data_IF_550257568069
#
_entry.id   IF_550257568069
#
_cell.length_a   1.000
_cell.length_b   1.000
_cell.length_c   1.000
_cell.angle_alpha   90.00
_cell.angle_beta   90.00
_cell.angle_gamma   90.00
#
_symmetry.space_group_name_H-M   'P 1'
#
loop_
_entity.id
_entity.type
_entity.pdbx_description
1 polymer ?
#
# COMPACT_ATOMS: atom_id res chain seq x y z
N UNK A 1 18.28 -3.34 -9.20
CA UNK A 1 18.58 -2.81 -10.39
C UNK A 1 19.96 -3.46 -10.61
N UNK A 2 21.18 -3.13 -9.48
CA UNK A 2 22.46 -3.91 -9.67
C UNK A 2 22.80 -5.05 -10.05
N UNK A 3 21.79 -6.13 -9.22
CA UNK A 3 22.07 -7.20 -9.51
C UNK A 3 21.82 -7.97 -10.45
N UNK A 4 20.85 -7.28 -11.38
CA UNK A 4 20.12 -7.29 -13.05
C UNK A 4 20.63 -7.18 -13.75
N UNK A 5 21.50 -6.17 -13.87
CA UNK A 5 22.43 -5.37 -14.64
C UNK A 5 23.92 -6.24 -14.74
N UNK A 6 24.17 -6.73 -13.84
CA UNK A 6 25.35 -7.49 -13.85
C UNK A 6 25.32 -8.87 -14.17
N UNK A 7 23.67 -9.61 -14.49
CA UNK A 7 23.37 -10.72 -15.17
C UNK A 7 22.70 -10.42 -16.47
N UNK A 8 23.38 -9.20 -16.79
CA UNK A 8 23.15 -9.17 -18.47
C UNK A 8 21.63 -8.27 -18.91
N UNK A 9 20.72 -8.55 -17.58
CA UNK A 9 19.72 -7.65 -17.83
C UNK A 9 19.72 -5.96 -18.55
N UNK A 10 18.72 -5.83 -20.06
CA UNK A 10 18.85 -4.48 -20.37
C UNK A 10 17.66 -4.00 -20.10
N UNK A 11 18.37 -2.38 -19.76
CA UNK A 11 17.33 -1.72 -19.34
C UNK A 11 16.90 -0.32 -19.98
N UNK A 12 15.61 -0.04 -20.42
CA UNK A 12 15.21 1.10 -20.94
C UNK A 12 14.40 1.71 -20.45
N UNK A 13 15.24 2.73 -19.70
CA UNK A 13 14.43 3.79 -18.67
C UNK A 13 14.13 4.86 -19.46
N UNK A 14 12.35 5.47 -19.09
CA UNK A 14 12.41 6.44 -19.66
C UNK A 14 11.12 6.04 -20.46
N UNK A 15 11.10 4.78 -20.90
CA UNK A 15 10.02 4.50 -22.14
C UNK A 15 8.78 4.18 -21.53
N UNK A 16 7.69 4.48 -22.32
CA UNK A 16 6.20 4.24 -21.89
C UNK A 16 5.53 2.96 -22.53
N UNK A 17 5.33 2.04 -22.42
CA UNK A 17 5.10 1.08 -23.19
C UNK A 17 3.39 1.63 -23.51
N UNK A 18 3.03 1.65 -24.79
CA UNK A 18 1.72 1.93 -25.32
C UNK A 18 0.93 0.85 -26.28
N UNK A 19 1.15 0.04 -26.67
CA UNK A 19 0.86 -1.39 -26.76
C UNK A 19 1.25 -3.16 -27.19
N UNK A 20 0.93 -3.71 -27.20
CA UNK A 20 1.60 -5.11 -27.51
C UNK A 20 1.34 -5.47 -28.95
N UNK A 21 2.74 -6.05 -29.54
CA UNK A 21 3.11 -6.42 -31.07
C UNK A 21 2.71 -8.19 -30.94
N UNK A 22 1.44 -8.18 -31.61
CA UNK A 22 1.25 -9.84 -31.79
C UNK A 22 1.64 -9.75 -33.30
N UNK A 23 1.72 -11.54 -33.63
CA UNK A 23 1.98 -12.10 -35.41
C UNK A 23 0.92 -12.74 -35.60
N UNK A 24 1.11 -13.06 -37.15
CA UNK A 24 -0.25 -13.31 -37.59
C UNK A 24 -0.89 -14.51 -37.03
N UNK A 25 -0.19 -14.94 -36.00
CA UNK A 25 -0.97 -16.25 -35.08
C UNK A 25 -1.62 -15.44 -34.17
N UNK A 26 -1.69 -14.33 -33.89
CA UNK A 26 -1.82 -14.54 -32.72
C UNK A 26 -1.33 -14.21 -31.02
N UNK A 27 0.00 -14.48 -31.38
CA UNK A 27 0.96 -14.86 -30.08
C UNK A 27 1.20 -13.28 -29.70
N UNK A 28 1.87 -12.99 -28.60
CA UNK A 28 2.10 -11.61 -28.25
C UNK A 28 3.99 -11.95 -28.28
N UNK A 29 4.52 -10.77 -29.10
CA UNK A 29 5.64 -11.43 -29.49
C UNK A 29 6.74 -9.96 -29.45
N UNK A 30 6.04 -8.70 -28.84
CA UNK A 30 6.91 -7.31 -28.47
C UNK A 30 5.64 -6.63 -27.95
N UNK A 31 6.43 -5.56 -27.64
CA UNK A 31 5.54 -4.05 -27.35
C UNK A 31 5.96 -3.25 -28.38
N UNK A 32 4.73 -1.85 -28.38
CA UNK A 32 5.49 -0.85 -28.60
C UNK A 32 5.40 0.43 -27.30
N UNK A 33 6.72 1.22 -27.34
CA UNK A 33 7.11 2.22 -26.87
C UNK A 33 7.35 3.41 -27.18
N UNK A 34 6.97 4.85 -26.54
CA UNK A 34 7.67 5.90 -26.72
C UNK A 34 8.51 6.63 -25.72
N UNK A 35 9.38 7.57 -25.78
CA UNK A 35 10.29 8.02 -24.91
C UNK A 35 9.36 9.33 -24.48
N UNK A 36 10.24 10.06 -23.67
CA UNK A 36 9.75 11.44 -22.81
C UNK A 36 9.87 12.45 -24.13
N UNK A 37 10.34 12.52 -25.20
CA UNK A 37 10.31 13.29 -26.71
C UNK A 37 9.01 12.65 -27.75
N UNK A 38 8.94 11.69 -27.23
CA UNK A 38 7.68 10.98 -28.50
C UNK A 38 8.02 10.10 -29.81
N UNK A 39 9.39 10.04 -29.53
CA UNK A 39 9.78 8.56 -30.51
C UNK A 39 9.54 7.27 -30.12
N UNK A 40 8.98 6.83 -31.15
CA UNK A 40 8.23 5.30 -30.78
C UNK A 40 9.29 4.32 -31.46
N UNK A 41 8.87 3.16 -30.47
CA UNK A 41 10.42 2.11 -30.67
C UNK A 41 9.57 0.81 -30.45
N UNK A 42 10.28 -0.23 -30.88
CA UNK A 42 9.75 -1.38 -31.26
C UNK A 42 10.57 -2.44 -30.72
N UNK A 43 9.82 -2.98 -29.54
CA UNK A 43 10.87 -4.40 -28.55
C UNK A 43 9.79 -5.61 -28.63
N UNK A 44 10.70 -6.42 -29.50
CA UNK A 44 9.97 -8.09 -29.58
C UNK A 44 11.18 -8.90 -28.70
N UNK A 45 10.51 -10.06 -28.46
CA UNK A 45 10.83 -11.56 -27.81
C UNK A 45 10.40 -12.89 -28.54
N UNK A 46 11.36 -13.55 -28.39
CA UNK A 46 10.81 -14.71 -29.07
C UNK A 46 10.10 -15.86 -28.02
N UNK A 47 10.60 -15.39 -27.05
CA UNK A 47 9.70 -15.90 -25.47
C UNK A 47 8.17 -15.37 -24.88
N UNK A 48 8.25 -13.95 -25.61
CA UNK A 48 6.44 -13.63 -25.02
C UNK A 48 6.79 -12.15 -23.95
N UNK A 49 5.98 -11.69 -23.45
CA UNK A 49 6.22 -10.74 -22.53
C UNK A 49 5.44 -10.66 -21.39
N UNK A 50 6.23 -10.01 -20.56
CA UNK A 50 5.79 -10.39 -18.81
C UNK A 50 5.57 -9.57 -18.65
N UNK A 51 4.12 -9.26 -18.22
CA UNK A 51 3.53 -7.60 -17.45
C UNK A 51 3.93 -7.67 -16.39
N UNK A 52 4.50 -6.51 -15.63
CA UNK A 52 5.17 -6.18 -13.93
C UNK A 52 4.98 -5.01 -13.17
N UNK A 53 3.97 -4.42 -13.99
CA UNK A 53 3.50 -2.74 -14.36
C UNK A 53 3.20 -2.34 -13.32
N UNK A 54 2.52 -2.93 -12.01
CA UNK A 54 1.64 -2.52 -11.02
C UNK A 54 0.33 -2.52 -11.47
N UNK A 55 -0.21 -1.91 -10.07
CA UNK A 55 -1.49 -1.64 -10.28
C UNK A 55 -2.10 -0.73 -10.63
N UNK A 56 -3.18 -0.09 -10.50
CA UNK A 56 -4.18 0.99 -10.84
C UNK A 56 -4.19 1.82 -9.84
N UNK A 57 -3.63 2.07 -8.60
CA UNK A 57 -4.16 2.83 -7.30
C UNK A 57 -4.28 4.45 -7.45
N UNK A 58 -3.15 4.40 -8.69
CA UNK A 58 -3.34 6.49 -8.75
C UNK A 58 -4.50 6.97 -10.40
N UNK A 59 -4.80 5.50 -10.59
CA UNK A 59 -5.69 6.07 -11.69
C UNK A 59 -7.06 6.11 -10.91
N UNK A 60 -7.18 7.21 -10.70
CA UNK A 60 -8.60 7.85 -10.34
C UNK A 60 -9.57 7.40 -10.93
N UNK A 61 -10.23 7.30 -12.07
CA UNK A 61 -11.12 6.88 -13.50
C UNK A 61 -11.34 5.54 -13.07
N UNK A 62 -9.92 4.66 -13.28
CA UNK A 62 -10.10 2.98 -13.13
C UNK A 62 -10.99 2.86 -11.35
N UNK A 63 -10.23 3.72 -10.59
CA UNK A 63 -10.85 3.12 -9.36
C UNK A 63 -12.48 3.64 -9.05
N UNK A 64 -12.87 4.62 -9.29
CA UNK A 64 -14.13 5.13 -9.49
C UNK A 64 -14.85 4.06 -9.99
N UNK A 65 -14.59 3.44 -11.48
CA UNK A 65 -15.16 2.45 -12.54
C UNK A 65 -15.61 0.99 -11.29
N UNK A 66 -14.24 0.64 -10.59
CA UNK A 66 -14.23 -0.64 -10.01
C UNK A 66 -14.46 -0.54 -8.46
N UNK A 67 -14.64 0.58 -7.82
CA UNK A 67 -14.86 0.90 -6.13
C UNK A 67 -15.70 1.81 -6.37
N UNK A 68 -16.84 1.92 -6.76
CA UNK A 68 -17.16 3.80 -6.45
C UNK A 68 -17.57 3.79 -4.93
N UNK A 69 -17.58 3.09 -4.01
CA UNK A 69 -17.34 3.59 -2.10
C UNK A 69 -16.06 4.44 -2.14
N UNK A 70 -14.78 4.13 -2.82
CA UNK A 70 -13.46 4.75 -2.38
C UNK A 70 -13.72 6.55 -3.47
N UNK A 71 -13.49 7.30 -2.72
CA UNK A 71 -13.78 8.49 -3.38
C UNK A 71 -12.54 9.49 -4.19
N UNK A 72 -12.79 9.89 -4.98
CA UNK A 72 -11.87 10.28 -5.94
C UNK A 72 -10.47 11.01 -5.37
N UNK A 73 -10.78 11.95 -4.21
CA UNK A 73 -9.76 12.53 -3.60
C UNK A 73 -9.06 11.94 -2.83
N UNK A 74 -9.27 10.60 -2.65
CA UNK A 74 -8.40 9.75 -1.73
C UNK A 74 -7.11 9.41 -2.47
N UNK A 75 -6.40 10.08 -1.63
CA UNK A 75 -4.42 9.56 -2.36
C UNK A 75 -4.74 8.41 -1.81
N UNK A 76 -2.83 7.79 -2.98
CA UNK A 76 -2.58 6.56 -2.36
C UNK A 76 -0.99 6.71 -2.33
N UNK A 77 -0.95 5.80 -1.47
CA UNK A 77 0.58 5.58 -0.99
C UNK A 77 1.60 5.16 -1.92
N UNK A 78 1.07 4.81 -3.14
CA UNK A 78 2.12 4.02 -4.36
C UNK A 78 2.61 5.27 -4.86
N UNK A 79 3.58 4.75 -6.06
CA UNK A 79 3.74 5.86 -6.69
C UNK A 79 3.53 6.13 -8.06
N UNK A 80 3.61 7.38 -8.76
CA UNK A 80 2.84 8.11 -9.85
C UNK A 80 1.99 7.09 -11.07
N UNK A 81 3.30 5.98 -11.06
CA UNK A 81 3.30 5.40 -12.48
C UNK A 81 2.16 4.32 -11.75
N UNK A 82 1.64 3.56 -11.03
CA UNK A 82 0.70 2.94 -10.59
C UNK A 82 -0.77 3.20 -10.98
N UNK A 83 -0.45 3.16 -12.32
CA UNK A 83 -2.03 3.75 -13.38
C UNK A 83 -2.62 2.58 -13.88
N UNK A 84 -2.21 1.20 -13.90
CA UNK A 84 -3.09 0.49 -14.31
C UNK A 84 -2.76 0.04 -16.42
N UNK A 85 -1.91 0.52 -16.47
CA UNK A 85 -1.35 0.71 -18.03
C UNK A 85 -1.53 -0.83 -18.74
N UNK A 86 -0.93 -1.63 -17.60
CA UNK A 86 -0.35 -3.21 -18.33
C UNK A 86 -1.81 -3.71 -18.53
N UNK A 87 -2.72 -2.99 -17.34
CA UNK A 87 -4.36 -3.92 -17.58
C UNK A 87 -4.75 -3.45 -18.44
N UNK A 88 -5.30 -1.93 -18.60
CA UNK A 88 -5.76 -1.08 -19.93
C UNK A 88 -5.11 -1.87 -21.17
N UNK A 89 -3.74 -2.27 -21.49
CA UNK A 89 -3.31 -3.01 -22.45
C UNK A 89 -3.57 -4.16 -22.73
N UNK A 90 -3.59 -5.03 -22.15
CA UNK A 90 -3.57 -6.40 -22.19
C UNK A 90 -4.84 -6.54 -22.49
N UNK A 91 -6.30 -5.99 -21.71
CA UNK A 91 -7.58 -6.25 -21.98
C UNK A 91 -7.90 -5.74 -23.16
N UNK A 92 -7.09 -4.75 -23.83
CA UNK A 92 -7.41 -4.45 -25.34
C UNK A 92 -7.52 -5.55 -26.06
N UNK A 93 -6.34 -6.53 -25.92
CA UNK A 93 -6.26 -7.61 -26.61
C UNK A 93 -6.94 -9.00 -25.95
N UNK A 94 -8.07 -8.95 -25.41
CA UNK A 94 -9.09 -10.11 -24.91
C UNK A 94 -8.55 -10.36 -23.88
N UNK A 95 -7.44 -9.97 -22.90
CA UNK A 95 -7.22 -10.18 -21.42
C UNK A 95 -8.59 -10.22 -20.60
N UNK A 96 -8.99 -11.17 -19.78
CA UNK A 96 -9.87 -11.32 -18.54
C UNK A 96 -9.29 -10.08 -17.46
N UNK A 97 -9.86 -9.57 -16.40
CA UNK A 97 -9.59 -9.71 -15.20
C UNK A 97 -10.94 -9.98 -14.09
N UNK A 98 -10.05 -10.16 -13.38
CA UNK A 98 -10.88 -10.63 -11.88
C UNK A 98 -10.25 -9.62 -10.40
N UNK A 99 -11.78 -9.44 -9.67
CA UNK A 99 -11.33 -8.86 -8.49
C UNK A 99 -10.68 -7.21 -8.47
N UNK A 100 -11.31 -6.60 -9.41
CA UNK A 100 -11.34 -5.07 -9.67
C UNK A 100 -11.81 -4.19 -8.52
N UNK A 101 -12.98 -4.63 -8.14
CA UNK A 101 -13.61 -3.56 -7.07
C UNK A 101 -12.98 -4.12 -5.69
N UNK A 102 -11.95 -5.18 -5.76
CA UNK A 102 -10.72 -5.23 -4.26
C UNK A 102 -9.84 -4.14 -4.31
N UNK A 103 -9.90 -3.06 -3.52
CA UNK A 103 -8.83 -2.14 -3.37
C UNK A 103 -8.74 -1.93 -2.14
N UNK A 104 -7.92 -2.41 -1.70
CA UNK A 104 -7.25 -2.21 -0.28
C UNK A 104 -6.97 -0.41 0.49
N UNK A 105 -7.40 -0.03 1.32
CA UNK A 105 -6.95 1.09 2.13
C UNK A 105 -6.25 0.65 2.97
N UNK A 106 -4.79 1.57 3.13
CA UNK A 106 -3.94 1.70 4.36
C UNK A 106 -4.74 2.48 5.23
N UNK A 107 -4.94 1.99 6.33
CA UNK A 107 -5.59 3.21 7.72
C UNK A 107 -4.70 4.29 8.34
N UNK A 108 -3.35 4.36 8.08
CA UNK A 108 -2.40 5.05 9.05
C UNK A 108 -1.39 5.50 7.70
N UNK A 109 -1.99 5.83 6.38
CA UNK A 109 -0.58 7.22 5.66
C UNK A 109 -0.44 8.31 6.11
N UNK A 110 0.09 8.98 6.06
CA UNK A 110 0.26 10.42 5.72
C UNK A 110 -0.85 11.49 5.31
N UNK A 111 -1.04 12.27 6.29
CA UNK A 111 -2.33 12.95 5.85
C UNK A 111 -2.15 13.94 4.40
N UNK A 112 -2.90 13.82 3.68
CA UNK A 112 -3.03 14.98 2.26
C UNK A 112 -1.86 14.26 1.00
N UNK A 113 -1.01 13.74 1.48
CA UNK A 113 -0.01 12.93 0.72
C UNK A 113 -0.33 11.35 0.32
N UNK A 114 -0.42 10.98 1.28
CA UNK A 114 -0.78 9.63 1.24
C UNK A 114 0.00 8.97 1.56
N UNK A 115 1.35 9.18 1.68
CA UNK A 115 2.61 8.73 2.08
C UNK A 115 2.67 7.46 3.13
N UNK A 116 3.65 6.83 2.59
CA UNK A 116 4.12 5.49 3.72
C UNK A 116 5.49 6.38 4.16
N UNK A 117 4.84 7.40 5.71
CA UNK A 117 5.69 7.32 6.42
C UNK A 117 5.67 7.06 7.86
N UNK A 118 6.85 6.35 8.21
CA UNK A 118 7.45 5.52 10.02
C UNK A 118 6.88 6.81 10.77
N UNK A 119 6.56 6.31 11.70
CA UNK A 119 6.13 7.06 12.80
C UNK A 119 6.99 6.97 14.03
N UNK A 120 7.05 7.39 15.04
CA UNK A 120 8.33 7.99 16.17
C UNK A 120 8.81 6.58 16.77
N UNK A 121 9.03 4.89 15.94
CA UNK A 121 9.22 4.22 16.65
C UNK A 121 9.96 3.16 15.66
N UNK A 122 11.03 2.41 16.03
CA UNK A 122 11.63 1.89 15.34
C UNK A 122 11.06 0.22 14.88
N UNK A 123 9.84 0.20 15.70
CA UNK A 123 9.12 -1.14 15.87
C UNK A 123 8.00 -1.26 14.53
N UNK A 124 7.06 -2.05 14.06
CA UNK A 124 5.85 -2.14 13.35
C UNK A 124 5.09 -2.94 13.65
N UNK A 125 4.77 -2.77 15.54
CA UNK A 125 3.84 -3.57 16.44
C UNK A 125 2.43 -2.52 16.79
N UNK A 126 1.47 -3.00 17.33
CA UNK A 126 0.33 -1.96 18.03
C UNK A 126 0.33 -2.10 19.24
N UNK A 127 1.45 -2.71 19.77
CA UNK A 127 1.12 -3.14 21.41
C UNK A 127 1.37 -2.17 22.38
N UNK A 128 1.99 -1.49 22.02
CA UNK A 128 2.62 -0.02 23.02
C UNK A 128 1.78 1.49 22.01
N UNK A 129 1.00 1.35 21.26
CA UNK A 129 0.71 2.92 21.31
C UNK A 129 -0.89 2.98 21.27
N UNK A 130 -1.49 4.19 20.68
CA UNK A 130 -3.05 3.90 20.73
C UNK A 130 -3.13 4.81 20.02
N UNK A 131 -4.32 4.99 18.78
CA UNK A 131 -4.68 6.17 18.32
C UNK A 131 -5.86 7.06 18.25
N UNK A 132 -5.65 8.13 18.43
CA UNK A 132 -7.06 8.90 19.26
C UNK A 132 -7.22 9.73 18.20
N UNK A 133 -8.65 10.18 18.22
CA UNK A 133 -9.24 11.20 16.81
C UNK A 133 -8.55 12.40 17.45
N UNK A 134 -9.42 13.66 16.65
CA UNK A 134 -8.92 15.01 16.90
C UNK A 134 -9.66 15.23 18.30
N UNK A 135 -10.19 14.98 19.20
CA UNK A 135 -10.93 15.22 20.25
C UNK A 135 -10.29 14.63 21.31
N UNK A 136 -8.94 14.02 21.13
CA UNK A 136 -8.10 12.99 22.10
C UNK A 136 -8.52 11.87 22.67
N UNK A 137 -9.74 11.15 21.78
CA UNK A 137 -10.45 9.88 22.69
C UNK A 137 -10.01 9.16 21.34
N UNK A 138 -9.93 7.99 21.84
CA UNK A 138 -10.09 6.42 21.39
C UNK A 138 -10.87 6.24 20.77
N UNK A 139 -11.24 5.02 19.42
CA UNK A 139 -12.39 5.24 18.81
C UNK A 139 -12.70 4.02 18.31
N UNK A 140 -11.55 3.23 18.54
CA UNK A 140 -11.55 1.69 17.81
C UNK A 140 -10.63 0.97 18.56
N UNK A 141 -10.32 -0.49 18.31
CA UNK A 141 -9.28 -1.33 18.98
C UNK A 141 -8.19 -1.35 17.76
N UNK A 142 -6.86 -1.19 18.31
CA UNK A 142 -5.92 -0.16 17.20
C UNK A 142 -4.95 -1.98 16.46
N UNK A 143 -5.59 -2.70 17.27
CA UNK A 143 -5.38 -4.00 16.67
C UNK A 143 -6.50 -4.65 15.54
N UNK A 144 -7.31 -3.90 15.25
CA UNK A 144 -8.46 -3.89 14.14
C UNK A 144 -8.00 -4.52 12.45
N UNK A 145 -8.80 -5.50 12.16
CA UNK A 145 -8.06 -5.95 10.30
C UNK A 145 -7.86 -3.98 9.98
N UNK A 146 -7.78 -3.72 8.64
CA UNK A 146 -7.31 -2.94 8.08
C UNK A 146 -8.47 -1.73 7.31
N UNK A 147 -10.11 -2.96 7.07
CA UNK A 147 -11.10 -2.10 6.47
C UNK A 147 -11.97 -1.69 7.39
N UNK A 148 -11.62 -2.64 8.78
CA UNK A 148 -12.91 -2.05 10.07
C UNK A 148 -11.95 -0.86 10.62
N UNK A 149 -10.87 -0.72 10.76
CA UNK A 149 -9.84 0.48 11.39
C UNK A 149 -10.24 1.52 9.97
N UNK A 150 -10.27 1.43 9.06
CA UNK A 150 -10.28 2.35 7.97
C UNK A 150 -11.60 3.00 7.96
N UNK A 151 -12.84 2.04 8.40
CA UNK A 151 -13.97 2.29 8.45
C UNK A 151 -14.63 3.40 9.55
N UNK A 152 -13.44 2.99 11.16
CA UNK A 152 -13.69 3.46 11.69
C UNK A 152 -13.22 5.04 11.77
N UNK A 153 -11.93 5.33 11.21
CA UNK A 153 -11.24 6.55 11.07
C UNK A 153 -12.19 7.39 9.94
N UNK A 154 -12.81 6.92 9.30
CA UNK A 154 -14.01 7.83 8.39
C UNK A 154 -14.92 8.33 8.67
N UNK A 155 -15.73 7.85 10.18
CA UNK A 155 -16.12 8.16 10.97
C UNK A 155 -15.72 9.71 12.04
N UNK A 156 -14.47 9.47 11.95
CA UNK A 156 -13.63 10.43 12.94
C UNK A 156 -13.95 12.04 12.31
N UNK A 157 -13.58 12.80 12.91
CA UNK A 157 -13.65 14.36 12.36
C UNK A 157 -12.55 14.75 11.76
N UNK A 158 -13.05 14.99 10.57
CA UNK A 158 -11.96 15.25 9.02
C UNK A 158 -11.06 14.14 8.61
N UNK A 159 -11.52 13.04 9.38
CA UNK A 159 -10.93 11.84 8.81
C UNK A 159 -8.98 11.35 9.13
N UNK A 160 -9.13 12.31 9.84
CA UNK A 160 -7.41 11.85 10.56
C UNK A 160 -7.00 11.64 12.20
N UNK A 161 -6.44 11.12 12.26
CA UNK A 161 -5.98 10.32 13.76
C UNK A 161 -4.72 10.77 13.80
N UNK A 162 -4.46 10.31 15.40
CA UNK A 162 -2.56 10.26 15.74
C UNK A 162 -2.61 9.32 16.30
N UNK A 163 -1.07 8.39 15.64
CA UNK A 163 -0.57 7.66 17.23
C UNK A 163 0.25 7.87 17.56
N UNK A 164 -0.32 7.48 19.10
CA UNK A 164 0.27 8.65 21.02
C UNK A 164 1.00 7.10 20.75
N UNK A 165 2.64 7.59 21.41
CA UNK A 165 3.67 6.98 21.76
C UNK A 165 4.10 7.96 22.95
N UNK A 166 5.38 6.91 23.52
CA UNK A 166 6.43 7.50 24.19
C UNK A 166 7.41 7.31 24.03
N UNK A 167 8.91 7.84 24.52
CA UNK A 167 9.66 7.85 24.44
C UNK A 167 10.85 6.38 24.70
N UNK A 168 9.93 6.14 25.30
CA UNK A 168 10.16 4.12 25.40
C UNK A 168 10.66 3.07 24.23
N UNK A 169 10.26 3.75 23.40
CA UNK A 169 10.18 2.74 22.00
C UNK A 169 10.46 3.69 20.98
N UNK A 170 10.95 5.07 21.07
CA UNK A 170 11.71 5.59 19.84
C UNK A 170 12.85 5.85 19.80
N UNK A 171 13.41 5.36 18.57
CA UNK A 171 15.15 5.45 18.20
C UNK A 171 15.03 6.13 17.53
N UNK A 172 16.67 6.68 16.79
CA UNK A 172 16.99 7.99 16.02
C UNK A 172 15.94 7.82 14.69
N UNK A 173 16.50 6.25 14.38
CA UNK A 173 15.88 6.37 12.65
C UNK A 173 14.60 5.12 13.36
N UNK A 174 13.53 5.52 12.73
CA UNK A 174 12.30 4.73 12.67
C UNK A 174 12.04 3.76 12.04
N UNK A 175 11.40 2.55 11.77
CA UNK A 175 11.14 1.64 11.09
C UNK A 175 11.23 1.30 9.38
N UNK A 176 11.21 2.98 8.97
CA UNK A 176 11.47 3.00 7.62
C UNK A 176 12.86 3.58 7.12
N UNK A 177 13.64 3.48 8.55
CA UNK A 177 15.08 4.21 8.69
C UNK A 177 15.18 5.87 8.27
N UNK A 178 14.09 6.72 8.58
CA UNK A 178 13.66 8.01 8.51
C UNK A 178 14.53 8.20 10.08
N UNK A 179 14.87 9.65 10.01
CA UNK A 179 15.12 10.04 11.16
C UNK A 179 14.21 10.94 11.93
N UNK A 180 13.82 10.60 12.61
CA UNK A 180 12.99 10.72 13.41
C UNK A 180 12.67 12.58 14.12
N UNK A 181 14.00 12.97 14.36
CA UNK A 181 14.45 14.51 14.80
C UNK A 181 14.02 15.18 13.64
N UNK A 182 14.34 14.89 12.78
CA UNK A 182 14.39 15.26 11.24
C UNK A 182 12.70 15.43 11.11
N UNK A 183 12.19 14.34 10.99
CA UNK A 183 10.51 14.06 10.65
C UNK A 183 9.85 15.44 12.20
N UNK A 184 10.30 15.46 12.87
CA UNK A 184 10.24 16.34 14.20
C UNK A 184 10.29 18.00 13.40
N UNK A 185 11.04 18.64 13.01
CA UNK A 185 12.03 19.65 12.62
C UNK A 185 10.81 19.76 11.70
N UNK A 186 10.31 18.91 10.50
CA UNK A 186 9.51 19.48 9.38
C UNK A 186 7.96 19.11 9.79
N UNK A 187 7.42 19.10 10.96
CA UNK A 187 6.29 18.95 11.75
C UNK A 187 5.35 17.79 10.89
N UNK A 188 6.20 16.78 10.48
CA UNK A 188 5.66 15.41 10.41
C UNK A 188 5.10 14.27 11.79
N UNK A 189 5.95 14.80 12.97
CA UNK A 189 6.03 13.99 13.85
C UNK A 189 5.38 15.16 14.88
N UNK A 190 4.82 15.00 15.49
CA UNK A 190 5.13 16.30 16.71
C UNK A 190 5.37 15.35 18.56
N UNK A 191 6.06 16.35 19.08
CA UNK A 191 7.06 15.87 20.72
C UNK A 191 6.82 16.86 21.05
N UNK A 192 6.21 16.41 22.61
CA UNK A 192 6.40 17.42 23.97
C UNK A 192 6.78 16.86 25.12
N UNK A 193 7.25 17.07 26.06
CA UNK A 193 7.77 16.75 27.36
C UNK A 193 6.78 16.46 28.42
N UNK A 194 4.98 17.09 28.38
CA UNK A 194 4.11 16.26 28.66
C UNK A 194 2.67 16.37 27.73
N UNK A 195 2.05 15.68 27.88
CA UNK A 195 0.85 15.24 27.17
C UNK A 195 -0.20 16.32 26.91
N UNK A 196 -0.37 17.21 28.02
CA UNK A 196 -1.25 18.70 27.82
C UNK A 196 -0.52 19.13 26.78
N UNK A 197 1.25 19.25 26.60
CA UNK A 197 1.48 20.80 25.75
C UNK A 197 1.72 19.37 24.68
N UNK A 198 1.56 18.28 24.26
CA UNK A 198 1.47 17.59 22.78
C UNK A 198 0.08 18.06 22.24
N UNK A 199 -0.89 18.12 23.58
CA UNK A 199 -2.63 18.05 22.92
C UNK A 199 -2.99 19.86 22.05
N UNK A 200 -1.96 20.55 23.43
CA UNK A 200 -1.86 22.07 22.79
C UNK A 200 -1.33 22.05 21.28
N UNK A 201 -0.15 21.71 20.72
CA UNK A 201 0.50 21.06 19.74
C UNK A 201 -0.50 20.90 18.64
N UNK A 202 -1.39 20.17 18.97
CA UNK A 202 -2.26 19.35 18.13
C UNK A 202 -3.28 20.21 18.07
N UNK A 203 -3.67 20.99 19.08
CA UNK A 203 -5.25 21.94 18.75
C UNK A 203 -5.93 20.77 19.38
N UNK A 204 -6.04 19.87 20.14
CA UNK A 204 -7.00 19.10 20.91
C UNK A 204 -7.10 19.11 22.62
N UNK A 205 -8.21 18.63 23.39
CA UNK A 205 -8.59 19.01 25.05
C UNK A 205 -7.59 18.11 25.59
N UNK A 206 -6.49 18.69 26.24
CA UNK A 206 -5.21 17.87 27.00
C UNK A 206 -5.74 16.87 28.21
N UNK A 207 -7.12 17.12 28.54
CA UNK A 207 -7.78 16.67 29.31
C UNK A 207 -8.57 15.75 29.09
N UNK A 208 -8.97 15.08 27.71
CA UNK A 208 -9.43 13.75 26.46
C UNK A 208 -8.09 12.89 26.59
N UNK A 209 -6.98 14.05 25.85
CA UNK A 209 -5.84 13.11 25.80
C UNK A 209 -5.19 12.32 26.89
N UNK A 210 -5.29 13.02 27.82
CA UNK A 210 -4.75 12.26 29.34
C UNK A 210 -5.34 11.48 30.03
N UNK A 211 -6.59 11.61 29.50
CA UNK A 211 -7.54 10.50 30.00
C UNK A 211 -7.74 9.36 29.25
N UNK A 212 -7.48 9.18 27.91
CA UNK A 212 -6.98 8.07 26.94
C UNK A 212 -5.94 7.29 26.76
N UNK A 213 -4.86 8.11 27.48
CA UNK A 213 -3.67 7.54 27.57
C UNK A 213 -3.80 6.98 29.15
N UNK A 214 -4.17 7.44 29.80
CA UNK A 214 -4.44 6.70 31.56
C UNK A 214 -5.52 5.39 31.42
N UNK A 215 -6.45 5.82 30.68
CA UNK A 215 -7.76 4.44 30.60
C UNK A 215 -6.65 3.43 29.96
N UNK A 216 -5.40 3.57 28.74
CA UNK A 216 -4.97 3.06 28.14
C UNK A 216 -3.78 1.83 29.02
N UNK A 217 -3.28 2.97 29.99
CA UNK A 217 -2.27 2.49 31.30
C UNK A 217 -3.12 1.24 31.71
N UNK A 218 -4.12 1.16 32.55
CA UNK A 218 -5.03 0.38 33.26
C UNK A 218 -5.35 -1.00 32.17
N UNK A 219 -5.76 -0.79 30.84
CA UNK A 219 -6.16 -1.87 30.21
C UNK A 219 -4.37 -2.68 29.78
N UNK A 220 -3.52 -2.05 29.67
CA UNK A 220 -2.14 -2.83 29.68
C UNK A 220 -2.00 -3.58 31.44
N UNK A 221 -1.96 -3.14 32.18
CA UNK A 221 -1.75 -3.37 33.63
C UNK A 221 -2.94 -4.47 33.53
N UNK A 222 -4.28 -4.62 33.03
CA UNK A 222 -5.31 -5.59 33.54
C UNK A 222 -5.36 -6.40 31.89
N UNK A 223 -4.67 -6.32 31.18
CA UNK A 223 -4.46 -6.81 29.81
C UNK A 223 -5.90 -7.28 29.45
N UNK A 224 -6.52 -6.59 29.66
CA UNK A 224 -8.27 -6.64 29.08
C UNK A 224 -8.26 -4.80 28.44
N UNK A 225 -9.57 -4.78 27.02
CA UNK A 225 -9.83 -3.05 26.86
C UNK A 225 -11.55 -4.02 26.79
N UNK A 226 -12.21 -3.43 27.95
CA UNK A 226 -13.74 -3.13 27.88
C UNK A 226 -14.31 -2.52 26.80
N UNK A 227 -13.44 -1.54 26.22
CA UNK A 227 -14.32 -0.55 25.44
C UNK A 227 -14.86 -1.26 24.08
N UNK A 228 -13.67 -1.44 23.38
CA UNK A 228 -13.33 -1.47 22.24
C UNK A 228 -12.97 -3.49 21.98
N UNK A 229 -12.32 -3.85 22.89
CA UNK A 229 -11.92 -5.45 22.39
C UNK A 229 -10.85 -6.02 22.07
N UNK A 230 -9.54 -4.50 22.41
CA UNK A 230 -8.30 -4.85 22.15
C UNK A 230 -7.56 -6.20 22.85
N UNK A 231 -6.86 -6.70 22.25
CA UNK A 231 -5.90 -8.15 22.48
C UNK A 231 -4.55 -7.96 22.99
N UNK A 232 -4.39 -6.86 22.08
CA UNK A 232 -2.63 -6.71 22.04
C UNK A 232 -1.78 -5.47 23.20
N UNK A 233 -1.30 -6.15 24.05
CA UNK A 233 -0.79 -5.23 24.68
C UNK A 233 0.84 -5.37 25.64
N UNK A 234 1.55 -4.04 24.78
CA UNK A 234 2.79 -4.70 25.25
C UNK A 234 3.59 -4.04 27.00
N UNK A 235 3.52 -2.10 27.05
CA UNK A 235 3.76 -1.49 27.83
C UNK A 235 2.68 -0.66 27.63
N UNK A 236 3.17 0.32 29.23
CA UNK A 236 1.94 1.41 29.19
C UNK A 236 2.90 3.17 28.72
N UNK A 237 2.09 3.88 28.82
CA UNK A 237 2.80 5.64 27.81
C UNK A 237 3.06 5.84 28.99
N UNK A 238 4.21 6.47 29.46
CA UNK A 238 4.66 6.93 30.79
C UNK A 238 5.74 7.55 30.57
N UNK A 239 6.68 7.62 29.60
CA UNK A 239 7.54 8.08 29.70
C UNK A 239 8.20 9.43 28.48
N UNK A 240 8.14 10.72 28.98
CA UNK A 240 8.40 11.74 28.40
C UNK A 240 9.66 11.11 27.48
N UNK A 241 9.90 12.23 26.32
CA UNK A 241 9.03 12.90 25.85
C UNK A 241 8.15 12.13 25.21
N UNK A 242 6.59 12.91 25.19
CA UNK A 242 5.80 12.04 24.29
C UNK A 242 5.60 12.31 22.77
N UNK A 243 5.04 11.23 21.72
CA UNK A 243 4.94 11.42 20.37
C UNK A 243 3.98 11.62 19.70
N UNK A 244 3.28 11.83 18.94
CA UNK A 244 2.31 11.89 17.71
C UNK A 244 2.47 12.16 16.85
N UNK A 245 1.96 11.08 15.77
CA UNK A 245 2.16 11.30 14.38
C UNK A 245 0.52 11.18 13.59
N UNK A 246 0.51 11.78 13.11
CA UNK A 246 -0.96 11.98 12.43
C UNK A 246 -1.12 11.22 11.10
N UNK A 247 -1.94 10.32 10.58
CA UNK A 247 -2.49 9.49 10.25
C UNK A 247 -4.16 9.73 9.53
N UNK A 248 -4.01 9.28 8.34
CA UNK A 248 -5.11 9.21 7.54
C UNK A 248 -5.22 7.85 6.75
N UNK A 249 -6.69 7.04 6.21
CA UNK A 249 -6.59 6.46 5.30
C UNK A 249 -5.89 7.02 3.87
N UNK A 250 -5.57 5.78 2.93
CA UNK A 250 -4.64 5.97 1.92
C UNK A 250 -5.07 4.76 0.90
N UNK A 251 -5.32 4.88 -0.74
CA UNK A 251 -5.28 3.85 -1.10
C UNK A 251 -3.77 3.05 -1.15
N UNK A 252 -3.79 2.12 -0.93
CA UNK A 252 -2.73 0.92 -0.59
C UNK A 252 -2.11 0.09 -1.89
N UNK A 253 -2.89 -0.89 -1.76
CA UNK A 253 -2.88 -2.24 -3.21
C UNK A 253 -4.68 -2.40 -3.82
N UNK A 254 -4.26 -2.55 -4.95
CA UNK A 254 -5.03 -2.92 -5.98
C UNK A 254 -5.10 -4.68 -6.26
N UNK A 255 -5.94 -5.39 -5.55
CA UNK A 255 -5.65 -6.79 -5.30
C UNK A 255 -6.71 -7.38 -7.01
N UNK A 256 -7.54 -6.91 -7.15
CA UNK A 256 -7.87 -6.32 -8.78
C UNK A 256 -6.61 -6.72 -9.67
N UNK A 257 -6.87 -7.64 -10.89
CA UNK A 257 -6.10 -7.22 -11.87
C UNK A 257 -6.20 -8.36 -13.29
N UNK A 258 -5.11 -8.14 -13.89
CA UNK A 258 -5.34 -9.61 -15.12
C UNK A 258 -5.59 -10.66 -14.21
N UNK A 259 -6.34 -11.81 -15.14
CA UNK A 259 -6.76 -13.41 -13.98
C UNK A 259 -5.63 -14.13 -15.26
N UNK A 260 -4.60 -14.72 -14.57
CA UNK A 260 -3.56 -15.61 -14.82
C UNK A 260 -4.06 -16.98 -14.38
N UNK A 261 -3.49 -18.12 -15.18
CA UNK A 261 -3.32 -19.36 -14.79
C UNK A 261 -1.93 -19.23 -13.78
N UNK A 262 -2.22 -20.65 -13.22
CA UNK A 262 -1.03 -21.18 -11.66
C UNK A 262 0.57 -21.29 -12.54
N UNK A 263 0.44 -21.03 -13.73
CA UNK A 263 1.98 -20.47 -14.54
C UNK A 263 2.14 -19.22 -14.90
N UNK A 264 1.17 -18.28 -15.06
CA UNK A 264 1.41 -16.98 -14.97
C UNK A 264 1.11 -16.55 -16.32
N UNK A 265 0.23 -17.32 -17.20
CA UNK A 265 -0.36 -16.96 -18.27
C UNK A 265 -1.32 -15.53 -18.15
N UNK A 266 -1.40 -15.15 -18.96
CA UNK A 266 -2.44 -13.95 -18.76
C UNK A 266 -3.78 -14.53 -19.61
N UNK A 267 -5.03 -15.39 -18.92
CA UNK A 267 -6.03 -15.43 -19.89
C UNK A 267 -7.06 -14.70 -20.61
N UNK A 268 -7.57 -15.28 -21.62
CA UNK A 268 -8.55 -14.52 -22.03
C UNK A 268 -10.05 -14.85 -21.37
N UNK A 269 -11.30 -14.08 -22.07
CA UNK A 269 -12.40 -14.01 -21.35
C UNK A 269 -13.11 -15.58 -20.96
N UNK A 270 -12.46 -16.03 -21.68
CA UNK A 270 -13.01 -17.67 -21.67
C UNK A 270 -12.10 -18.50 -21.03
N UNK A 271 -10.73 -18.64 -20.36
CA UNK A 271 -10.07 -18.37 -19.58
C UNK A 271 -9.01 -19.39 -20.10
N UNK A 272 -8.62 -18.97 -21.71
CA UNK A 272 -7.52 -19.69 -22.21
C UNK A 272 -6.21 -18.97 -22.02
N UNK A 273 -5.46 -19.09 -21.94
CA UNK A 273 -3.73 -18.68 -21.78
C UNK A 273 -3.79 -17.82 -23.38
N UNK A 274 -3.18 -16.32 -23.17
CA UNK A 274 -3.28 -15.28 -24.61
C UNK A 274 -1.95 -16.26 -24.89
N UNK A 275 -1.31 -16.84 -25.76
CA UNK A 275 -0.03 -17.34 -26.03
C UNK A 275 0.99 -15.96 -26.29
N UNK A 276 2.12 -16.33 -25.42
CA UNK A 276 3.10 -15.09 -25.63
C UNK A 276 3.00 -14.21 -24.22
N UNK A 277 1.94 -13.85 -23.44
CA UNK A 277 1.79 -12.60 -22.23
C UNK A 277 1.65 -14.01 -21.05
N UNK A 278 2.13 -12.96 -20.12
CA UNK A 278 2.53 -13.34 -19.04
C UNK A 278 2.21 -12.07 -17.71
N UNK A 279 1.82 -12.21 -16.75
CA UNK A 279 1.92 -11.28 -15.72
C UNK A 279 2.33 -11.76 -14.16
N UNK A 280 3.00 -10.97 -13.60
CA UNK A 280 3.30 -11.38 -12.33
C UNK A 280 2.88 -9.92 -11.47
N UNK A 281 3.08 -10.06 -10.20
CA UNK A 281 2.64 -8.69 -9.11
C UNK A 281 1.56 -8.27 -9.02
N UNK A 282 1.57 -6.85 -8.69
CA UNK A 282 0.22 -6.46 -8.23
C UNK A 282 -0.62 -6.03 -9.97
N UNK A 283 -0.02 -5.98 -11.23
CA UNK A 283 -0.80 -6.17 -11.99
C UNK A 283 -1.83 -7.14 -12.19
N UNK A 284 -1.83 -8.46 -11.64
CA UNK A 284 -2.57 -9.21 -11.11
C UNK A 284 -3.37 -9.68 -10.38
N UNK A 285 -5.20 -9.80 -11.03
CA UNK A 285 -5.93 -10.37 -9.83
C UNK A 285 -6.23 -11.78 -9.15
N UNK A 286 -7.32 -11.85 -8.27
CA UNK A 286 -7.62 -12.77 -7.47
C UNK A 286 -6.52 -13.96 -6.40
N UNK A 287 -5.34 -13.00 -6.58
CA UNK A 287 -3.73 -13.52 -5.71
C UNK A 287 -4.47 -13.57 -4.44
N UNK A 288 -4.75 -12.24 -3.97
CA UNK A 288 -5.01 -11.92 -2.45
C UNK A 288 -6.52 -11.40 -1.68
N UNK A 289 -7.58 -12.36 -2.34
CA UNK A 289 -8.85 -12.23 -2.46
C UNK A 289 -9.12 -10.82 -2.42
N UNK A 290 -9.79 -10.36 -1.36
CA UNK A 290 -10.68 -9.03 -0.99
C UNK A 290 -10.07 -7.98 0.07
N UNK A 291 -8.98 -8.51 0.92
CA UNK A 291 -8.52 -7.21 1.73
C UNK A 291 -6.67 -8.46 1.74
N UNK A 292 -5.78 -7.57 1.49
CA UNK A 292 -4.67 -8.42 1.33
C UNK A 292 -4.12 -8.64 2.76
N UNK A 293 -3.46 -9.75 3.12
CA UNK A 293 -2.49 -9.51 4.61
C UNK A 293 -1.05 -8.51 4.18
N UNK A 294 -0.96 -7.77 5.18
CA UNK A 294 0.41 -7.27 5.14
C UNK A 294 2.06 -7.79 5.00
N UNK A 295 2.93 -7.46 3.97
CA UNK A 295 4.10 -8.37 3.73
C UNK A 295 3.59 -9.24 2.12
N UNK A 296 2.73 -9.67 2.33
CA UNK A 296 2.20 -11.09 1.53
C UNK A 296 2.53 -10.65 -0.21
N UNK A 297 2.34 -9.16 -0.78
CA UNK A 297 3.09 -8.40 -1.80
C UNK A 297 4.40 -8.96 -2.15
N UNK A 298 5.10 -9.18 -1.23
CA UNK A 298 6.79 -9.38 -1.64
C UNK A 298 6.68 -11.21 -1.93
N UNK A 299 5.87 -11.77 -0.98
CA UNK A 299 6.13 -13.08 -1.90
C UNK A 299 5.05 -14.01 -3.13
N UNK A 300 4.45 -13.11 -3.03
CA UNK A 300 3.49 -12.80 -4.19
C UNK A 300 4.11 -12.20 -5.26
N UNK A 301 4.83 -11.25 -5.93
CA UNK A 301 6.19 -10.65 -6.93
C UNK A 301 7.45 -11.81 -6.82
N UNK A 302 7.61 -12.39 -5.69
CA UNK A 302 8.90 -13.43 -5.74
C UNK A 302 8.44 -14.51 -6.58
N UNK A 303 7.15 -15.19 -6.06
CA UNK A 303 6.56 -16.24 -6.46
C UNK A 303 6.41 -16.33 -8.00
N UNK A 304 5.35 -15.23 -8.34
CA UNK A 304 4.97 -15.18 -9.79
C UNK A 304 5.68 -14.75 -10.73
N UNK A 305 6.55 -13.52 -10.43
CA UNK A 305 8.07 -13.42 -10.81
C UNK A 305 8.43 -14.16 -11.66
N UNK A 306 9.17 -15.49 -10.40
CA UNK A 306 9.87 -16.50 -11.08
C UNK A 306 9.18 -17.69 -11.48
N UNK A 307 7.89 -17.91 -11.56
CA UNK A 307 6.86 -18.53 -12.56
C UNK A 307 6.41 -18.21 -13.88
N UNK A 308 6.30 -16.78 -14.18
CA UNK A 308 6.45 -16.09 -14.99
C UNK A 308 7.48 -16.18 -16.27
N UNK A 309 9.34 -15.98 -15.74
CA UNK A 309 9.73 -16.68 -16.09
C UNK A 309 10.19 -17.40 -17.03
N UNK A 310 10.21 -18.66 -15.73
CA UNK A 310 10.44 -19.97 -16.88
C UNK A 310 9.27 -20.45 -17.69
N UNK A 311 7.73 -19.85 -17.20
CA UNK A 311 6.94 -20.23 -18.25
C UNK A 311 6.92 -19.72 -19.32
N UNK A 312 7.31 -18.44 -19.85
CA UNK A 312 7.91 -17.86 -21.19
C UNK A 312 9.04 -18.42 -21.44
N UNK A 313 9.90 -19.27 -20.85
CA UNK A 313 11.15 -19.70 -21.53
C UNK A 313 10.46 -21.36 -22.02
N UNK A 314 9.76 -21.96 -21.49
CA UNK A 314 9.18 -23.15 -21.49
C UNK A 314 7.91 -23.33 -22.37
N UNK A 315 7.05 -22.45 -22.82
CA UNK A 315 6.22 -22.25 -23.88
C UNK A 315 6.69 -21.52 -25.09
N UNK A 316 7.35 -21.62 -25.74
CA UNK A 316 8.18 -20.88 -27.19
C UNK A 316 7.28 -21.12 -28.06
#
# INVERSE_FOLDING_TARGET
>A
YQSAVKQGVNFKLGMRVQDLILNDKGRVIGVTATDKVGNKYEFTSKDGVILATGGYSQNKEMRQKSAPHLTPEMVSTNQPGATGDGIVIATRHGADTTGMNYVQVYPLATPGTGALQGRARKMSGLDDVIDVNKNGERFVKEDARRDEFVAAIKKQPGGVVYDINDSSIVKPLNSFNEDVETLVSIGRIYKADSLADLAKQLGMPADKLEASVAEFNKMVEAKNDPKFGRKLFDRPIVKPPFYATPRAPSIHHTMGGLQISTNAQVLDKKGKPIPGLYAAGEVTGGIHGSNRLGGNATADVLTFGRIAAKSAVAHK
#
